data_IF_355699168835
#
_entry.id   IF_355699168835
#
_cell.length_a   1.000
_cell.length_b   1.000
_cell.length_c   1.000
_cell.angle_alpha   90.00
_cell.angle_beta   90.00
_cell.angle_gamma   90.00
#
_symmetry.space_group_name_H-M   'P 1'
#
loop_
_entity.id
_entity.type
_entity.pdbx_description
1 polymer ?
#
# COMPACT_ATOMS: atom_id res chain seq x y z
N UNK A 1 0.10 -8.29 0.78
CA UNK A 1 -0.87 -7.44 0.88
C UNK A 1 -1.67 -7.04 1.77
N UNK A 2 -2.75 -8.00 2.42
CA UNK A 2 -3.44 -8.33 3.43
C UNK A 2 -2.48 -8.44 5.05
N UNK A 3 -1.90 -9.09 5.21
CA UNK A 3 -1.10 -9.10 6.25
C UNK A 3 0.00 -8.21 6.58
N UNK A 4 0.45 -7.19 5.76
CA UNK A 4 0.89 -5.81 6.02
C UNK A 4 -0.26 -4.81 6.10
N UNK A 5 -1.10 -4.44 5.26
CA UNK A 5 -2.02 -3.77 6.18
C UNK A 5 -2.46 -3.90 7.22
N UNK A 6 -2.49 -4.81 7.85
CA UNK A 6 -2.78 -5.59 8.99
C UNK A 6 -1.82 -4.80 10.11
N UNK A 7 -0.43 -5.47 9.65
CA UNK A 7 0.71 -4.93 10.56
C UNK A 7 0.63 -3.57 10.71
N UNK A 8 0.48 -3.19 9.70
CA UNK A 8 0.79 -1.13 9.64
C UNK A 8 -0.78 -0.79 10.82
N UNK A 9 -1.69 -1.09 10.33
CA UNK A 9 -3.06 -0.98 11.26
C UNK A 9 -3.01 -0.61 12.82
N UNK A 10 -2.08 -1.84 13.67
CA UNK A 10 -1.97 -2.65 14.48
C UNK A 10 -0.82 -1.23 14.92
N UNK A 11 0.27 -1.01 13.94
CA UNK A 11 1.44 -0.09 14.52
C UNK A 11 0.70 1.31 14.68
N UNK A 12 -0.07 1.45 13.90
CA UNK A 12 -0.98 3.16 13.93
C UNK A 12 -1.67 3.18 15.21
N UNK A 13 -2.36 2.05 15.33
CA UNK A 13 -2.92 2.21 16.80
C UNK A 13 -2.20 2.08 18.05
N UNK A 14 -0.97 2.22 17.76
CA UNK A 14 -0.16 2.20 18.55
C UNK A 14 1.34 3.20 18.24
N UNK A 15 1.32 4.05 17.60
CA UNK A 15 1.00 5.38 17.26
C UNK A 15 2.59 5.78 16.30
N UNK A 16 2.38 4.84 14.97
CA UNK A 16 3.35 5.16 13.68
C UNK A 16 2.79 5.78 13.83
N UNK A 17 3.75 7.40 12.92
CA UNK A 17 3.51 8.39 12.32
C UNK A 17 3.48 7.62 10.75
N UNK A 18 2.94 8.29 10.36
CA UNK A 18 2.87 7.91 8.50
C UNK A 18 2.81 9.45 7.92
N UNK A 19 4.31 9.38 6.91
CA UNK A 19 4.59 11.12 6.03
C UNK A 19 4.81 10.36 4.97
N UNK A 20 5.07 11.55 4.09
CA UNK A 20 5.00 11.50 2.52
C UNK A 20 3.78 11.53 1.59
N UNK A 21 3.72 11.83 0.52
CA UNK A 21 2.97 12.32 -0.92
C UNK A 21 1.73 11.37 -0.61
N UNK A 22 1.77 10.02 -0.52
CA UNK A 22 0.98 9.20 -0.07
C UNK A 22 0.04 8.77 1.70
N UNK A 23 0.81 9.27 2.44
CA UNK A 23 0.25 8.89 4.24
C UNK A 23 -1.47 8.89 4.22
N UNK A 24 -2.05 10.09 3.99
CA UNK A 24 -3.26 9.39 3.79
C UNK A 24 -3.90 8.36 3.62
N UNK A 25 -4.05 7.80 2.00
CA UNK A 25 -4.33 6.98 1.62
C UNK A 25 -3.77 5.61 1.88
N UNK A 26 -2.20 6.12 2.94
CA UNK A 26 -2.07 4.72 3.42
C UNK A 26 -2.72 4.29 5.10
N UNK A 27 -2.91 5.42 5.33
CA UNK A 27 -3.44 5.61 6.79
C UNK A 27 -5.30 4.55 6.18
N UNK A 28 -6.03 5.27 5.10
CA UNK A 28 -7.56 5.24 4.75
C UNK A 28 -7.18 3.28 4.13
N UNK A 29 -6.20 2.80 3.64
CA UNK A 29 -6.58 1.53 3.39
C UNK A 29 -6.05 0.80 4.29
N UNK A 30 -5.25 1.02 5.68
CA UNK A 30 -4.97 0.58 6.76
C UNK A 30 -6.34 0.17 7.73
N UNK A 31 -7.01 1.26 8.32
CA UNK A 31 -8.47 1.30 8.45
C UNK A 31 -9.61 0.96 7.90
N UNK A 32 -9.90 0.65 6.56
CA UNK A 32 -10.68 -0.10 5.97
C UNK A 32 -10.32 -1.09 6.08
N UNK A 33 -8.61 -2.17 5.90
CA UNK A 33 -8.76 -3.23 6.11
C UNK A 33 -9.18 -3.83 7.48
N UNK A 34 -8.68 -3.06 8.12
CA UNK A 34 -9.15 -3.50 10.21
C UNK A 34 -10.89 -3.64 10.25
N UNK A 35 -11.12 -2.25 9.73
CA UNK A 35 -12.71 -2.64 9.99
C UNK A 35 -13.67 -3.66 8.83
N UNK A 36 -12.96 -4.31 8.02
CA UNK A 36 -13.87 -4.93 7.24
C UNK A 36 -13.06 -6.68 7.08
N UNK A 37 -11.89 -6.78 7.75
CA UNK A 37 -11.50 -8.23 8.12
C UNK A 37 -10.95 -8.95 9.26
N UNK A 38 -10.68 -7.73 9.92
CA UNK A 38 -9.80 -8.31 11.37
C UNK A 38 -10.55 -8.89 12.31
N UNK A 39 -10.54 -10.11 12.23
CA UNK A 39 -11.27 -11.46 12.91
C UNK A 39 -11.80 -12.08 11.75
N UNK A 40 -12.34 -11.78 10.71
CA UNK A 40 -13.50 -12.44 9.73
C UNK A 40 -12.77 -13.64 8.83
N UNK A 41 -13.51 -14.31 9.39
CA UNK A 41 -13.28 -15.57 8.09
C UNK A 41 -14.20 -14.96 6.63
N UNK A 42 -13.29 -15.13 5.29
CA UNK A 42 -13.34 -14.69 4.53
C UNK A 42 -13.41 -15.74 3.60
N UNK A 43 -14.37 -15.58 3.13
CA UNK A 43 -14.84 -16.84 1.63
C UNK A 43 -13.79 -16.73 0.34
N UNK A 44 -13.42 -17.75 -0.42
CA UNK A 44 -12.68 -17.16 -1.05
C UNK A 44 -13.52 -16.01 -2.01
N UNK A 45 -14.76 -16.08 -2.77
CA UNK A 45 -15.03 -14.71 -3.68
C UNK A 45 -14.75 -13.49 -2.48
N UNK A 46 -14.55 -13.58 -1.22
CA UNK A 46 -14.34 -11.79 -0.33
C UNK A 46 -12.69 -11.71 -0.46
N UNK A 47 -11.58 -12.94 -0.35
CA UNK A 47 -10.50 -12.70 -0.54
C UNK A 47 -10.15 -12.11 -2.16
N UNK A 48 -10.92 -12.26 -3.23
CA UNK A 48 -10.94 -12.35 -4.26
C UNK A 48 -11.13 -10.56 -4.65
N UNK A 49 -12.26 -10.26 -4.20
CA UNK A 49 -12.34 -8.35 -4.27
C UNK A 49 -11.31 -8.02 -3.19
N UNK A 50 -10.64 -8.52 -2.28
CA UNK A 50 -9.41 -7.77 -1.65
C UNK A 50 -8.65 -7.56 -2.41
N UNK A 51 -8.26 -8.79 -3.30
CA UNK A 51 -6.99 -8.64 -3.90
C UNK A 51 -7.11 -7.59 -5.19
N UNK A 52 -8.43 -7.52 -5.51
CA UNK A 52 -8.72 -6.43 -6.28
C UNK A 52 -9.10 -5.37 -5.99
N UNK A 53 -9.26 -4.65 -4.92
CA UNK A 53 -10.05 -3.42 -4.83
C UNK A 53 -8.34 -1.96 -4.63
N UNK A 54 -8.66 -1.91 -5.76
CA UNK A 54 -7.80 -0.37 -5.74
C UNK A 54 -6.96 0.04 -4.50
N UNK A 55 -8.49 0.78 -3.47
CA UNK A 55 -7.79 1.39 -2.24
C UNK A 55 -6.77 0.43 -1.24
N UNK A 56 -7.13 -0.82 -1.86
CA UNK A 56 -6.25 -1.82 -0.68
C UNK A 56 -4.89 -2.28 -1.55
N UNK A 57 -4.33 -1.86 -2.54
CA UNK A 57 -3.18 -2.13 -3.58
C UNK A 57 -1.98 -1.14 -2.62
N UNK A 58 -1.56 -1.94 -1.68
CA UNK A 58 -0.37 -1.13 -0.59
C UNK A 58 0.69 -2.40 -0.53
N UNK A 59 1.86 -1.87 -1.65
CA UNK A 59 2.66 -2.52 -2.01
C UNK A 59 4.30 -1.94 -0.83
N UNK A 60 4.68 -2.98 0.17
CA UNK A 60 5.70 -2.65 0.78
C UNK A 60 7.06 -2.99 -0.01
N UNK A 61 8.19 -1.79 0.08
CA UNK A 61 9.51 -1.82 -0.70
C UNK A 61 10.50 -2.03 0.21
N UNK A 62 11.18 -2.72 0.79
CA UNK A 62 11.88 -2.75 1.53
C UNK A 62 13.52 -2.20 1.53
N UNK A 63 13.58 -2.66 0.10
CA UNK A 63 14.52 -1.97 -0.72
C UNK A 63 14.77 -0.82 -1.08
N UNK A 64 13.84 0.21 -0.76
CA UNK A 64 13.93 1.50 -1.15
C UNK A 64 13.61 2.35 0.24
N UNK A 65 13.02 1.64 1.28
CA UNK A 65 12.83 2.33 2.56
C UNK A 65 11.92 2.98 2.59
N UNK A 66 10.40 2.64 1.74
CA UNK A 66 9.25 3.13 1.61
C UNK A 66 7.84 1.81 1.27
N UNK A 67 6.60 2.20 1.63
CA UNK A 67 5.11 1.63 1.19
C UNK A 67 4.67 2.87 0.11
N UNK A 68 4.74 2.16 -0.98
CA UNK A 68 3.82 2.41 -2.33
C UNK A 68 2.29 2.24 -1.69
N UNK A 69 1.66 3.04 -1.77
CA UNK A 69 0.29 3.61 -1.66
C UNK A 69 -0.33 3.41 -3.07
N UNK A 70 -0.59 2.39 -3.89
CA UNK A 70 -0.45 2.29 -5.26
C UNK A 70 -1.75 3.00 -5.92
N UNK A 71 -1.47 3.98 -6.27
CA UNK A 71 -2.66 5.32 -7.75
C UNK A 71 -1.84 4.54 -9.20
N UNK A 72 -2.16 3.92 -9.84
CA UNK A 72 -1.75 3.92 -11.19
C UNK A 72 -1.42 5.31 -11.68
N UNK A 73 -2.98 5.78 -11.81
CA UNK A 73 -2.70 7.34 -12.59
C UNK A 73 -1.15 7.97 -12.04
N UNK A 74 -1.17 7.83 -10.99
CA UNK A 74 0.21 8.83 -10.33
C UNK A 74 1.29 8.12 -10.07
N UNK A 75 1.75 6.81 -10.85
CA UNK A 75 3.02 5.90 -10.42
C UNK A 75 3.96 6.48 -11.43
N UNK A 76 5.04 6.75 -10.72
CA UNK A 76 6.20 6.98 -12.23
C UNK A 76 6.72 5.65 -11.99
N UNK A 77 6.26 4.44 -11.39
CA UNK A 77 6.95 3.11 -11.39
C UNK A 77 5.92 2.30 -12.66
N UNK A 78 4.62 2.74 -12.80
CA UNK A 78 4.01 2.12 -13.84
C UNK A 78 4.35 1.64 -15.25
N UNK A 79 4.37 0.53 -15.29
CA UNK A 79 5.01 0.41 -16.66
C UNK A 79 3.82 0.86 -18.12
N UNK A 80 4.20 1.65 -18.87
CA UNK A 80 3.29 2.39 -19.92
C UNK A 80 2.20 2.49 -19.14
N UNK A 81 1.67 4.32 -19.49
CA UNK A 81 0.27 4.83 -19.72
C UNK A 81 -0.50 4.18 -20.76
N UNK A 82 0.03 3.39 -21.78
CA UNK A 82 0.19 2.78 -23.36
C UNK A 82 -0.28 1.70 -22.81
N UNK A 83 -2.20 0.87 -22.82
CA UNK A 83 -2.41 0.06 -22.31
C UNK A 83 -1.48 -1.31 -22.51
N UNK A 84 -1.74 -2.31 -21.93
CA UNK A 84 -1.61 -3.58 -21.83
C UNK A 84 0.20 -4.06 -21.48
N UNK A 85 0.30 -3.47 -20.35
CA UNK A 85 1.35 -4.77 -19.51
C UNK A 85 1.89 -4.20 -18.36
N UNK A 86 0.89 -4.37 -17.22
CA UNK A 86 1.38 -4.91 -15.55
C UNK A 86 0.16 -3.92 -15.16
N UNK A 87 -0.78 -4.44 -14.34
CA UNK A 87 -1.65 -4.04 -13.58
C UNK A 87 -0.71 -3.92 -12.12
N UNK A 88 0.68 -3.82 -11.56
CA UNK A 88 1.27 -3.84 -10.64
C UNK A 88 2.31 -3.25 -10.60
N UNK A 89 2.35 -2.37 -9.99
CA UNK A 89 3.67 -1.44 -9.96
C UNK A 89 5.06 -2.02 -9.91
N UNK A 90 5.81 -1.39 -10.77
CA UNK A 90 7.14 -1.97 -11.07
C UNK A 90 8.34 -1.63 -9.76
N UNK A 91 8.26 -2.07 -8.66
CA UNK A 91 9.00 -1.98 -7.31
C UNK A 91 10.35 -1.47 -7.04
N UNK A 92 11.01 -2.75 -8.08
CA UNK A 92 12.68 -2.56 -8.76
C UNK A 92 13.14 -1.06 -9.57
N UNK A 93 11.94 -0.54 -9.65
CA UNK A 93 12.14 0.96 -10.71
C UNK A 93 11.28 2.30 -9.53
N UNK A 94 11.24 2.02 -8.37
CA UNK A 94 10.78 2.85 -7.50
C UNK A 94 11.38 4.38 -7.65
N UNK A 95 10.55 5.26 -7.86
CA UNK A 95 11.17 6.71 -7.67
C UNK A 95 11.01 7.32 -6.38
N UNK A 96 11.87 7.92 -5.40
CA UNK A 96 11.21 8.37 -3.82
C UNK A 96 10.65 9.46 -4.20
N UNK A 97 10.45 10.44 -4.99
CA UNK A 97 9.67 11.57 -5.67
C UNK A 97 8.33 11.43 -5.97
N UNK A 98 8.10 10.15 -5.87
CA UNK A 98 6.83 9.31 -6.87
C UNK A 98 5.65 9.70 -5.69
N UNK A 99 4.41 10.51 -6.07
CA UNK A 99 3.45 10.43 -5.20
C UNK A 99 2.84 9.60 -5.03
N UNK A 100 3.24 8.04 -4.83
CA UNK A 100 2.79 6.77 -4.12
C UNK A 100 3.39 6.25 -3.28
N UNK A 101 4.80 7.48 -3.01
CA UNK A 101 5.02 6.88 -1.64
C UNK A 101 4.70 7.80 -0.18
N UNK A 102 4.76 6.46 0.56
CA UNK A 102 4.33 6.49 2.12
C UNK A 102 5.57 6.70 3.09
N UNK A 103 5.81 7.19 4.00
CA UNK A 103 6.56 6.26 4.90
C UNK A 103 6.03 6.13 6.48
N UNK A 104 6.74 4.98 6.61
CA UNK A 104 6.28 4.89 8.09
C UNK A 104 7.76 4.91 9.15
N UNK A 105 7.34 5.37 10.87
CA UNK A 105 8.45 5.62 11.09
C UNK A 105 9.65 4.07 11.28
N UNK A 106 9.21 3.06 10.85
CA UNK A 106 9.50 1.98 11.46
C UNK A 106 10.36 1.69 9.76
N UNK A 107 10.00 2.60 8.36
CA UNK A 107 10.87 2.40 7.29
C UNK A 107 11.72 3.43 6.98
N UNK A 108 12.11 4.48 8.09
CA UNK A 108 12.54 5.57 7.64
C UNK A 108 13.98 5.15 8.27
N UNK A 109 15.30 5.48 7.42
CA UNK A 109 16.21 5.52 7.98
C UNK A 109 16.98 6.15 9.27
N UNK A 110 17.07 5.69 10.18
CA UNK A 110 17.87 6.06 11.45
C UNK A 110 18.86 7.75 11.09
#
# INVERSE_FOLDING_TARGET
MADYLHRIGDRIDHGEGISGPAAQRLLDAARDAATRFDGMFLSPRQVRALLNDPRLQVHDNPQAFLTCAYDPAKALCHPDHAGHGGEQPRLDRCNPACANTARTDSTSPT
#
